data_IF_537560882361
#
_entry.id   IF_537560882361
#
_cell.length_a   1.000
_cell.length_b   1.000
_cell.length_c   1.000
_cell.angle_alpha   90.00
_cell.angle_beta   90.00
_cell.angle_gamma   90.00
#
_symmetry.space_group_name_H-M   'P 1'
#
loop_
_entity.id
_entity.type
_entity.pdbx_description
1 polymer ?
#
# COMPACT_ATOMS: atom_id res chain seq x y z
N UNK A 1 13.45 -30.33 -26.29
CA UNK A 1 13.77 -29.21 -25.44
C UNK A 1 12.45 -28.99 -24.66
N UNK A 2 12.44 -29.11 -23.38
CA UNK A 2 11.16 -29.06 -22.93
C UNK A 2 10.77 -27.46 -22.90
N UNK A 3 9.57 -26.61 -23.15
CA UNK A 3 9.13 -25.46 -22.92
C UNK A 3 9.89 -25.07 -21.27
N UNK A 4 9.26 -25.78 -20.89
CA UNK A 4 9.55 -25.12 -19.35
C UNK A 4 10.78 -25.12 -18.90
N UNK A 5 11.89 -25.89 -19.18
CA UNK A 5 13.31 -25.43 -18.93
C UNK A 5 13.72 -24.57 -19.64
N UNK A 6 13.15 -23.95 -20.76
CA UNK A 6 13.68 -22.70 -21.99
C UNK A 6 13.31 -21.26 -20.95
N UNK A 7 11.56 -21.51 -20.63
CA UNK A 7 11.31 -20.50 -19.31
C UNK A 7 12.16 -20.36 -18.35
N UNK A 8 12.54 -21.41 -17.41
CA UNK A 8 13.76 -21.50 -16.20
C UNK A 8 14.54 -20.43 -16.61
N UNK A 9 15.50 -20.92 -17.82
CA UNK A 9 16.71 -20.58 -18.73
C UNK A 9 16.63 -19.01 -18.90
N UNK A 10 15.56 -18.23 -19.33
CA UNK A 10 15.77 -17.03 -19.90
C UNK A 10 15.34 -16.49 -18.65
N UNK A 11 14.71 -16.90 -17.46
CA UNK A 11 14.49 -16.15 -16.11
C UNK A 11 16.13 -16.06 -15.49
N UNK A 12 16.85 -16.63 -15.95
CA UNK A 12 18.00 -16.58 -15.08
C UNK A 12 19.00 -15.76 -15.13
N UNK A 13 19.21 -14.71 -14.40
CA UNK A 13 20.41 -13.85 -14.83
C UNK A 13 21.88 -14.43 -15.43
N UNK A 14 22.16 -15.49 -14.47
CA UNK A 14 23.55 -15.86 -15.08
C UNK A 14 23.30 -17.51 -15.88
N UNK A 15 23.35 -17.41 -17.18
CA UNK A 15 23.33 -18.70 -17.90
C UNK A 15 24.72 -19.44 -18.48
N UNK A 16 25.24 -20.24 -17.47
CA UNK A 16 26.16 -20.58 -17.96
C UNK A 16 25.76 -22.54 -17.68
N UNK A 17 26.53 -23.49 -18.46
CA UNK A 17 26.55 -24.76 -18.37
C UNK A 17 25.17 -25.26 -18.18
N UNK A 18 24.32 -24.92 -19.52
CA UNK A 18 23.33 -25.10 -19.93
C UNK A 18 22.67 -26.82 -19.96
N UNK A 19 23.43 -27.46 -21.19
CA UNK A 19 23.87 -29.02 -20.83
C UNK A 19 23.43 -29.96 -19.86
N UNK A 20 24.81 -29.31 -18.86
CA UNK A 20 24.55 -29.81 -17.52
C UNK A 20 23.09 -29.93 -16.90
N UNK A 21 22.72 -28.78 -16.77
CA UNK A 21 21.59 -28.12 -16.02
C UNK A 21 20.29 -28.39 -17.15
N UNK A 22 20.40 -29.11 -17.86
CA UNK A 22 19.20 -29.92 -18.78
C UNK A 22 19.20 -30.98 -18.74
N UNK A 23 20.21 -32.31 -18.61
CA UNK A 23 20.60 -33.64 -17.88
C UNK A 23 19.51 -33.36 -16.53
N UNK A 24 20.48 -32.45 -15.54
CA UNK A 24 20.09 -32.30 -14.46
C UNK A 24 18.09 -32.19 -14.15
N UNK A 25 17.61 -31.49 -14.83
CA UNK A 25 16.55 -30.65 -15.08
C UNK A 25 15.11 -32.24 -15.39
N UNK A 26 15.95 -33.17 -16.73
CA UNK A 26 14.89 -34.05 -16.86
C UNK A 26 15.37 -35.35 -15.92
N UNK A 27 16.15 -35.43 -15.13
CA UNK A 27 16.45 -36.51 -14.72
C UNK A 27 15.94 -36.29 -13.16
N UNK A 28 15.68 -35.00 -12.49
CA UNK A 28 14.96 -34.73 -11.64
C UNK A 28 13.29 -34.12 -11.72
N UNK A 29 12.89 -34.60 -12.87
CA UNK A 29 11.45 -34.31 -13.52
C UNK A 29 10.83 -33.46 -12.67
N UNK A 30 11.99 -31.75 -13.74
CA UNK A 30 11.82 -30.57 -12.77
C UNK A 30 10.18 -29.98 -13.54
N UNK A 31 9.52 -30.96 -14.61
CA UNK A 31 8.70 -29.89 -15.35
C UNK A 31 7.44 -29.76 -14.49
N UNK A 32 6.85 -30.31 -13.86
CA UNK A 32 5.94 -30.66 -12.73
C UNK A 32 6.59 -29.31 -12.06
N UNK A 33 7.54 -28.79 -11.47
CA UNK A 33 7.76 -27.91 -10.33
C UNK A 33 8.56 -26.67 -10.90
N UNK A 34 7.76 -26.47 -12.54
CA UNK A 34 8.87 -25.00 -13.42
C UNK A 34 8.19 -24.61 -12.75
N UNK A 35 6.55 -24.00 -12.60
CA UNK A 35 5.96 -22.61 -12.23
C UNK A 35 6.46 -22.52 -10.93
N UNK A 36 6.53 -23.14 -9.69
CA UNK A 36 7.31 -22.81 -8.62
C UNK A 36 8.17 -22.31 -8.99
N UNK A 37 9.62 -23.14 -9.41
CA UNK A 37 10.77 -22.76 -9.58
C UNK A 37 11.00 -20.93 -10.12
N UNK A 38 10.15 -20.77 -10.88
CA UNK A 38 10.00 -19.56 -11.88
C UNK A 38 9.78 -18.49 -11.17
N UNK A 39 8.46 -18.64 -10.79
CA UNK A 39 7.91 -18.06 -9.86
C UNK A 39 9.21 -17.24 -8.36
N UNK A 40 9.60 -18.67 -8.26
CA UNK A 40 10.74 -18.26 -6.95
C UNK A 40 11.60 -17.37 -7.65
N UNK A 41 12.06 -17.64 -8.61
CA UNK A 41 13.67 -17.13 -9.23
C UNK A 41 12.84 -16.08 -9.33
N UNK A 42 11.71 -15.67 -10.39
CA UNK A 42 11.69 -14.30 -10.70
C UNK A 42 11.49 -13.39 -9.14
N UNK A 43 10.93 -13.55 -7.93
CA UNK A 43 10.89 -12.87 -6.62
C UNK A 43 12.36 -12.68 -6.03
N UNK A 44 13.31 -13.92 -6.21
CA UNK A 44 14.22 -14.07 -5.67
C UNK A 44 15.13 -12.44 -6.67
N UNK A 45 15.07 -12.69 -7.84
CA UNK A 45 15.99 -11.90 -8.71
C UNK A 45 15.70 -10.10 -8.06
N UNK A 46 14.22 -9.96 -8.17
CA UNK A 46 13.44 -8.50 -7.06
C UNK A 46 13.79 -8.34 -5.97
N UNK A 47 13.74 -9.52 -5.07
CA UNK A 47 14.11 -9.23 -3.70
C UNK A 47 15.25 -9.88 -2.75
N UNK A 48 16.23 -10.33 -3.15
CA UNK A 48 17.63 -11.08 -2.62
C UNK A 48 18.34 -10.01 -3.16
N UNK A 49 18.87 -9.39 -1.70
CA UNK A 49 19.51 -8.87 -1.68
C UNK A 49 21.45 -9.22 -2.24
N UNK A 50 21.23 -10.80 -1.80
CA UNK A 50 23.04 -11.30 -2.34
C UNK A 50 22.80 -11.04 -4.20
N UNK A 51 21.48 -11.31 -4.40
CA UNK A 51 21.31 -11.12 -6.22
C UNK A 51 21.16 -9.84 -6.51
N UNK A 52 21.21 -8.35 -5.99
CA UNK A 52 21.00 -7.14 -5.91
C UNK A 52 22.70 -6.94 -6.02
N UNK A 53 23.36 -7.50 -5.41
CA UNK A 53 24.86 -7.62 -4.92
C UNK A 53 26.15 -8.38 -6.24
N UNK A 54 25.44 -9.17 -6.80
CA UNK A 54 25.87 -9.96 -8.03
C UNK A 54 26.18 -10.91 -7.64
N UNK A 55 26.04 -11.85 -6.03
CA UNK A 55 26.56 -12.46 -6.13
C UNK A 55 25.36 -13.98 -6.21
N UNK A 56 25.75 -14.34 -7.99
CA UNK A 56 24.49 -15.17 -8.33
C UNK A 56 25.27 -16.41 -8.55
N UNK A 57 24.49 -17.56 -7.52
CA UNK A 57 24.88 -18.90 -8.06
C UNK A 57 25.22 -19.67 -9.28
N UNK A 58 26.02 -20.56 -9.23
CA UNK A 58 25.46 -21.19 -10.46
C UNK A 58 24.15 -21.57 -10.73
N UNK A 59 23.83 -21.71 -11.78
CA UNK A 59 22.25 -22.23 -12.64
C UNK A 59 22.17 -24.31 -12.01
N UNK A 60 23.22 -24.55 -12.38
CA UNK A 60 23.55 -26.47 -11.82
C UNK A 60 23.57 -26.34 -10.71
N UNK A 61 24.52 -25.55 -9.45
CA UNK A 61 24.13 -25.45 -8.24
C UNK A 61 23.15 -25.53 -7.67
N UNK A 62 22.85 -24.51 -8.25
CA UNK A 62 21.12 -23.68 -7.63
C UNK A 62 19.76 -24.51 -7.90
N UNK A 63 20.25 -25.39 -9.09
CA UNK A 63 19.15 -26.45 -8.78
C UNK A 63 20.11 -27.73 -8.41
N UNK A 64 21.44 -28.17 -7.84
CA UNK A 64 21.26 -29.56 -7.11
C UNK A 64 20.74 -29.38 -5.83
N UNK A 65 21.28 -28.16 -5.37
CA UNK A 65 20.53 -27.73 -4.09
C UNK A 65 19.32 -27.44 -3.29
N UNK A 66 18.62 -27.79 -4.57
CA UNK A 66 16.78 -27.20 -4.35
C UNK A 66 16.20 -25.52 -4.14
N UNK A 67 17.31 -24.70 -3.92
CA UNK A 67 17.34 -23.36 -3.58
C UNK A 67 16.12 -22.99 -3.76
N UNK A 68 14.66 -23.33 -4.21
CA UNK A 68 13.55 -22.61 -4.39
C UNK A 68 12.82 -22.81 -3.62
N UNK A 69 13.17 -24.09 -2.34
CA UNK A 69 12.86 -24.52 -1.21
C UNK A 69 13.66 -23.36 0.07
N UNK A 70 14.75 -23.27 -0.04
CA UNK A 70 15.68 -22.31 0.77
C UNK A 70 15.24 -20.91 0.70
N UNK A 71 14.84 -20.57 2.15
CA UNK A 71 14.69 -19.09 2.42
C UNK A 71 15.56 -18.61 2.36
N UNK A 72 16.00 -17.10 1.69
CA UNK A 72 16.62 -16.07 1.33
C UNK A 72 16.01 -14.53 2.12
N UNK A 73 17.54 -14.06 2.69
CA UNK A 73 16.92 -12.58 3.14
C UNK A 73 16.59 -11.77 1.95
N UNK A 74 15.36 -11.49 2.09
CA UNK A 74 14.26 -10.61 1.39
C UNK A 74 15.37 -8.76 1.55
N UNK A 75 15.49 -8.37 0.99
CA UNK A 75 15.32 -6.86 1.40
C UNK A 75 13.92 -6.40 1.79
N UNK A 76 13.62 -6.68 2.54
CA UNK A 76 12.47 -6.30 3.82
C UNK A 76 12.76 -4.74 3.47
N UNK A 77 12.05 -3.96 2.78
CA UNK A 77 11.85 -2.44 2.57
C UNK A 77 12.19 -1.67 4.02
N UNK A 78 13.03 -1.45 4.53
CA UNK A 78 13.70 -0.65 5.65
C UNK A 78 12.67 -0.20 6.08
N UNK A 79 11.31 -0.71 7.06
CA UNK A 79 10.12 0.31 7.59
C UNK A 79 11.31 1.62 7.97
N UNK A 80 11.40 2.52 7.45
CA UNK A 80 11.30 4.06 7.23
C UNK A 80 10.02 4.54 7.63
N UNK A 81 9.49 4.86 9.22
CA UNK A 81 8.63 5.15 9.29
C UNK A 81 8.52 6.64 8.47
N UNK A 82 7.50 6.84 7.69
CA UNK A 82 7.52 8.01 6.61
C UNK A 82 8.13 8.26 5.11
N UNK A 83 7.59 7.55 4.72
CA UNK A 83 6.92 7.90 2.86
C UNK A 83 6.14 6.91 1.63
N UNK A 84 4.59 6.96 2.59
CA UNK A 84 3.77 6.57 1.85
C UNK A 84 3.57 7.07 0.16
N UNK A 85 3.04 6.43 -0.46
CA UNK A 85 2.97 7.15 -2.04
C UNK A 85 1.60 8.79 -1.96
N UNK A 86 1.12 8.93 -0.69
CA UNK A 86 0.83 10.15 0.03
C UNK A 86 2.08 11.44 -0.55
N UNK A 87 3.17 10.85 0.10
CA UNK A 87 4.07 11.77 -0.53
C UNK A 87 4.56 12.36 -1.32
N UNK A 88 3.80 11.81 -2.56
CA UNK A 88 4.56 12.25 -3.90
C UNK A 88 2.85 13.02 -4.92
N UNK A 89 2.20 12.75 -3.97
CA UNK A 89 0.92 13.68 -4.61
C UNK A 89 0.96 15.16 -4.08
N UNK A 90 0.49 16.27 -5.00
CA UNK A 90 0.53 17.49 -4.06
C UNK A 90 -0.25 17.19 -2.96
N UNK A 91 0.61 17.52 -1.80
CA UNK A 91 0.11 17.84 -0.71
C UNK A 91 -1.01 18.82 -0.28
N UNK A 92 -2.12 18.22 -0.49
CA UNK A 92 -3.91 18.75 0.02
C UNK A 92 -3.48 19.83 0.73
N UNK A 93 -3.61 20.97 0.74
CA UNK A 93 -3.32 21.87 2.20
C UNK A 93 -5.02 20.91 3.04
N UNK A 94 -4.69 21.07 4.51
CA UNK A 94 -5.42 20.22 5.26
C UNK A 94 -6.15 21.02 5.26
N UNK A 95 -8.06 20.11 4.84
CA UNK A 95 -9.02 21.05 4.95
C UNK A 95 -9.33 22.58 5.52
N UNK A 96 -9.18 22.72 6.71
CA UNK A 96 -8.56 23.65 7.56
C UNK A 96 -7.84 24.88 6.92
N UNK A 97 -6.65 24.22 6.20
CA UNK A 97 -6.15 25.60 5.09
C UNK A 97 -5.99 25.70 4.04
N UNK A 98 -7.22 25.14 3.76
CA UNK A 98 -7.92 25.88 2.25
C UNK A 98 -8.43 27.08 2.41
N UNK A 99 -8.03 28.04 1.66
CA UNK A 99 -8.19 29.54 1.71
C UNK A 99 -9.84 29.54 1.11
N UNK A 100 -9.92 29.20 0.39
CA UNK A 100 -11.64 28.47 -0.20
C UNK A 100 -12.42 27.37 0.77
N UNK A 101 -12.20 27.13 1.35
CA UNK A 101 -13.02 25.77 2.70
C UNK A 101 -14.33 27.27 2.63
N UNK A 102 -14.26 28.27 2.98
CA UNK A 102 -15.30 29.11 3.67
C UNK A 102 -16.21 28.75 2.61
N UNK A 103 -15.84 29.48 1.16
CA UNK A 103 -16.88 29.82 0.40
C UNK A 103 -17.25 28.66 -0.57
N UNK A 104 -16.36 27.30 -0.46
CA UNK A 104 -16.89 26.27 -1.06
C UNK A 104 -18.21 25.72 0.08
N UNK A 105 -17.86 25.72 0.77
CA UNK A 105 -19.04 25.06 2.31
C UNK A 105 -20.51 26.44 1.63
N UNK A 106 -19.92 27.58 1.94
CA UNK A 106 -20.81 28.29 1.48
C UNK A 106 -21.91 28.05 0.53
N UNK A 107 -21.03 28.34 -1.24
CA UNK A 107 -21.68 27.35 -1.61
C UNK A 107 -22.58 25.80 -2.01
N UNK A 108 -21.73 25.32 -1.20
CA UNK A 108 -22.60 24.00 -0.96
C UNK A 108 -23.83 23.74 -0.26
N UNK A 109 -23.44 24.64 0.74
CA UNK A 109 -25.08 25.41 1.48
C UNK A 109 -25.99 26.29 0.98
N UNK A 110 -25.49 27.08 0.28
CA UNK A 110 -26.70 27.79 -1.15
C UNK A 110 -27.07 26.82 -2.18
N UNK A 111 -26.50 25.54 -2.79
CA UNK A 111 -27.10 24.89 -3.35
C UNK A 111 -28.22 23.57 -2.75
N UNK A 112 -27.86 23.61 -1.01
CA UNK A 112 -28.27 22.57 -0.38
C UNK A 112 -29.85 23.62 -0.08
N UNK A 113 -29.99 24.82 0.00
CA UNK A 113 -31.00 25.74 0.38
C UNK A 113 -32.13 25.86 -0.68
N UNK A 114 -31.37 25.48 -1.95
CA UNK A 114 -32.44 25.69 -3.25
C UNK A 114 -33.00 24.53 -3.64
N UNK A 115 -32.59 23.32 -2.88
CA UNK A 115 -33.50 21.80 -2.59
C UNK A 115 -34.63 22.16 -1.72
N UNK A 116 -35.87 22.05 -2.13
CA UNK A 116 -36.85 22.23 -1.38
C UNK A 116 -36.62 20.78 -0.49
N UNK A 117 -36.24 20.98 0.66
CA UNK A 117 -36.36 19.68 1.91
C UNK A 117 -35.36 20.34 2.89
N UNK A 118 -34.01 21.14 2.74
CA UNK A 118 -32.98 21.13 4.11
C UNK A 118 -33.91 22.12 4.58
N UNK A 119 -34.42 21.75 6.09
CA UNK A 119 -34.59 22.58 7.34
C UNK A 119 -33.06 23.50 7.84
N UNK A 120 -32.85 24.65 7.66
CA UNK A 120 -32.28 25.62 7.63
C UNK A 120 -31.84 25.54 9.15
N UNK A 121 -32.24 25.61 10.26
CA UNK A 121 -32.41 25.10 11.79
C UNK A 121 -31.72 24.51 11.71
N UNK A 122 -31.77 23.01 11.37
CA UNK A 122 -30.59 21.76 11.28
C UNK A 122 -29.06 21.95 10.71
N UNK A 123 -29.43 22.66 9.88
CA UNK A 123 -27.94 23.16 9.13
C UNK A 123 -27.58 23.97 10.19
N UNK A 124 -27.81 24.64 10.24
CA UNK A 124 -27.01 26.11 11.58
C UNK A 124 -26.42 25.57 13.07
N UNK A 125 -27.27 24.67 13.22
CA UNK A 125 -27.20 23.76 14.82
C UNK A 125 -26.14 22.80 14.11
N UNK A 126 -26.36 22.01 13.10
CA UNK A 126 -24.74 21.00 12.53
C UNK A 126 -23.61 21.93 12.59
N UNK A 127 -23.47 23.07 12.06
CA UNK A 127 -22.50 23.80 12.00
C UNK A 127 -21.82 24.40 13.09
N UNK A 128 -22.63 24.64 14.24
CA UNK A 128 -22.30 25.10 15.27
C UNK A 128 -21.81 24.02 16.09
N UNK A 129 -22.27 22.75 16.22
CA UNK A 129 -22.00 21.46 16.85
C UNK A 129 -20.50 21.20 16.28
N UNK A 130 -20.37 21.33 14.90
CA UNK A 130 -19.11 20.75 14.46
C UNK A 130 -17.70 21.75 14.92
N UNK A 131 -18.31 22.99 14.94
CA UNK A 131 -17.27 24.21 15.16
C UNK A 131 -16.83 23.75 16.69
N UNK A 132 -17.91 23.64 17.19
CA UNK A 132 -17.57 23.53 18.99
C UNK A 132 -16.67 22.19 19.05
N UNK A 133 -17.21 21.49 18.46
CA UNK A 133 -16.37 19.75 18.95
C UNK A 133 -14.53 20.31 18.04
N UNK A 134 -14.34 20.86 16.85
CA UNK A 134 -13.47 21.41 15.96
C UNK A 134 -12.61 21.57 17.39
N UNK A 135 -13.36 23.15 17.79
CA UNK A 135 -12.44 23.58 18.96
C UNK A 135 -11.79 22.88 19.96
N UNK A 136 -12.88 22.00 20.67
CA UNK A 136 -12.52 20.85 22.10
C UNK A 136 -11.03 19.99 21.04
N UNK A 137 -11.12 19.68 20.10
CA UNK A 137 -9.97 18.79 19.08
C UNK A 137 -9.41 19.62 19.34
N UNK A 138 -8.93 20.93 18.93
CA UNK A 138 -7.90 21.35 18.97
C UNK A 138 -7.01 22.15 20.20
N UNK A 139 -7.86 21.91 21.41
CA UNK A 139 -7.50 22.51 22.57
C UNK A 139 -7.15 21.23 23.21
N UNK A 140 -7.62 19.84 23.13
CA UNK A 140 -6.79 18.99 23.49
C UNK A 140 -5.92 17.97 22.64
N UNK A 141 -5.48 18.26 21.42
CA UNK A 141 -4.30 17.30 21.15
C UNK A 141 -3.42 18.34 20.13
N UNK A 142 -3.89 19.69 20.26
CA UNK A 142 -3.11 20.46 18.73
C UNK A 142 -2.65 20.14 17.71
N UNK A 143 -1.56 20.34 16.56
CA UNK A 143 -1.89 19.16 15.79
C UNK A 143 -1.35 18.28 15.17
N UNK A 144 -1.26 17.27 16.59
CA UNK A 144 -0.80 15.70 16.43
C UNK A 144 -1.76 14.96 17.20
N UNK A 145 -2.85 14.45 16.66
CA UNK A 145 -3.55 13.58 17.42
C UNK A 145 -3.43 12.07 16.02
N UNK A 146 -3.41 11.05 17.44
CA UNK A 146 -3.18 9.62 16.67
C UNK A 146 -4.47 9.09 16.04
N UNK A 147 -3.82 8.29 14.86
CA UNK A 147 -4.79 7.46 14.39
C UNK A 147 -5.96 6.87 14.90
N UNK A 148 -5.97 5.75 15.83
CA UNK A 148 -7.23 5.42 16.43
C UNK A 148 -7.80 6.59 17.23
N UNK A 149 -7.43 7.50 17.74
CA UNK A 149 -8.18 8.44 18.61
C UNK A 149 -9.20 9.46 17.77
N UNK A 150 -8.19 9.33 16.43
CA UNK A 150 -9.12 9.82 15.42
C UNK A 150 -9.93 9.72 15.09
N UNK A 151 -10.26 8.06 15.09
CA UNK A 151 -11.07 7.35 14.25
C UNK A 151 -12.62 7.22 15.64
N UNK A 152 -12.00 6.81 16.79
CA UNK A 152 -12.95 7.10 17.93
C UNK A 152 -13.95 8.30 17.99
N UNK A 153 -13.07 9.27 17.81
CA UNK A 153 -13.71 10.60 17.88
C UNK A 153 -14.27 10.48 16.25
N UNK A 154 -13.93 10.43 15.46
CA UNK A 154 -14.65 10.39 14.17
C UNK A 154 -16.54 10.04 14.20
N UNK A 155 -16.22 8.83 15.33
CA UNK A 155 -17.71 8.10 16.07
C UNK A 155 -18.72 8.60 16.38
N UNK A 156 -17.66 9.43 17.13
CA UNK A 156 -18.20 10.41 18.35
C UNK A 156 -19.44 11.84 17.63
N UNK A 157 -18.47 12.34 16.98
CA UNK A 157 -18.87 13.13 16.06
C UNK A 157 -19.80 12.71 15.11
N UNK A 158 -20.17 11.91 14.89
CA UNK A 158 -21.11 11.66 13.62
C UNK A 158 -22.50 10.76 14.68
N UNK A 159 -22.47 10.59 15.70
CA UNK A 159 -23.05 10.60 16.83
C UNK A 159 -24.37 11.81 17.28
N UNK A 160 -23.32 12.68 17.25
CA UNK A 160 -23.40 14.27 18.01
C UNK A 160 -24.11 15.00 17.11
N UNK A 161 -23.55 14.66 15.55
CA UNK A 161 -24.42 15.62 14.38
C UNK A 161 -25.33 14.69 14.14
N UNK A 162 -25.86 13.01 14.04
CA UNK A 162 -27.10 13.08 13.77
C UNK A 162 -28.33 12.95 15.13
N UNK A 163 -27.56 13.35 16.14
CA UNK A 163 -28.27 13.55 17.59
C UNK A 163 -28.93 15.01 17.03
N UNK A 164 -28.05 16.20 16.54
CA UNK A 164 -28.55 17.26 16.01
C UNK A 164 -29.33 17.61 15.23
N UNK A 165 -29.39 16.63 14.11
CA UNK A 165 -30.13 16.96 12.92
C UNK A 165 -31.77 16.15 13.20
N UNK A 166 -31.71 15.06 14.68
CA UNK A 166 -33.23 14.70 14.45
C UNK A 166 -33.90 16.11 15.12
#
# INVERSE_FOLDING_TARGET
MSAQFDAFWAAYPRREGKANCQKLWQQKKLDDLSLVIVAHLKKRVQDDQKWKDGYIKMPLTWLRGECWTDEYQTVKPKWTPGKSVEDSLPRIPDPQQCPYKVMLNLRLLGYLLQRKGVDTDKLRNAVRVRNEIAGEMKLMWGDKANNEELKDLSDGYLRKLKAALV
#
